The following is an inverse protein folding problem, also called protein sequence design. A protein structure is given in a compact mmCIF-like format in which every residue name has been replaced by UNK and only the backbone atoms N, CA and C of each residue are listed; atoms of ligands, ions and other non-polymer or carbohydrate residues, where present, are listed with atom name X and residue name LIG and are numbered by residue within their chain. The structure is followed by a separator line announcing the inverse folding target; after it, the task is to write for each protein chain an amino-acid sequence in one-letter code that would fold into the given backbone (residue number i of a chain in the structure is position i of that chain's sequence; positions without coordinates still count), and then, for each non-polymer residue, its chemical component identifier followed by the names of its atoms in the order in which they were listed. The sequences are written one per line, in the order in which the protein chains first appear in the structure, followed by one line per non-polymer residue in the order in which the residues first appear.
data_IF_353501909778
#
_entry.id   IF_353501909778
#
_cell.length_a   1.000
_cell.length_b   1.000
_cell.length_c   1.000
_cell.angle_alpha   90.00
_cell.angle_beta   90.00
_cell.angle_gamma   90.00
#
_symmetry.space_group_name_H-M   'P 1'
#
loop_
_entity.id
_entity.type
_entity.pdbx_description
1 polymer ?
#
# COMPACT_ATOMS: atom_id res chain seq x y z
N UNK A 1 -16.31 1.24 -0.66
CA UNK A 1 -15.31 0.74 -1.62
C UNK A 1 -15.47 0.72 -3.20
N UNK A 2 -14.74 1.71 -4.06
CA UNK A 2 -14.85 2.48 -5.22
C UNK A 2 -14.84 0.80 -6.32
N UNK A 3 -13.81 -0.30 -5.56
CA UNK A 3 -13.77 -1.21 -6.22
C UNK A 3 -15.31 -1.76 -6.55
N UNK A 4 -15.88 -1.94 -6.13
CA UNK A 4 -17.33 -3.05 -6.32
C UNK A 4 -17.68 -2.38 -7.60
N UNK A 5 -17.59 -0.70 -7.95
CA UNK A 5 -18.02 -0.67 -8.89
C UNK A 5 -17.10 -1.24 -10.40
N UNK A 6 -16.16 -1.57 -10.35
CA UNK A 6 -15.56 -2.25 -11.44
C UNK A 6 -16.07 -3.22 -12.35
N UNK A 7 -16.18 -3.63 -13.02
CA UNK A 7 -16.68 -4.67 -14.61
C UNK A 7 -15.76 -5.79 -13.82
N UNK A 8 -14.98 -5.93 -13.15
CA UNK A 8 -14.00 -7.14 -12.51
C UNK A 8 -13.86 -6.72 -10.77
N UNK A 9 -13.88 -8.34 -10.23
CA UNK A 9 -13.15 -8.37 -9.22
C UNK A 9 -11.91 -7.66 -8.57
N UNK A 10 -11.93 -6.52 -8.13
CA UNK A 10 -10.49 -6.19 -7.80
C UNK A 10 -10.45 -6.25 -6.12
N UNK A 11 -9.30 -6.86 -5.79
CA UNK A 11 -8.85 -6.36 -4.15
C UNK A 11 -7.65 -6.01 -4.12
N UNK A 12 -7.12 -5.33 -2.70
CA UNK A 12 -6.09 -4.06 -2.50
C UNK A 12 -4.85 -5.18 -2.97
N UNK A 13 -4.42 -6.39 -2.40
CA UNK A 13 -3.46 -7.48 -3.40
C UNK A 13 -3.28 -7.10 -5.04
N UNK A 14 -4.43 -7.45 -5.63
CA UNK A 14 -4.12 -7.07 -6.53
C UNK A 14 -3.76 -5.38 -7.52
N UNK A 15 -4.33 -4.73 -6.69
CA UNK A 15 -4.15 -3.38 -6.77
C UNK A 15 -2.42 -3.13 -6.46
N UNK A 16 -2.17 -3.45 -4.92
CA UNK A 16 -0.74 -3.57 -5.02
C UNK A 16 0.27 -4.06 -5.76
N UNK A 17 -0.30 -5.48 -6.73
CA UNK A 17 0.32 -5.93 -7.45
C UNK A 17 0.46 -5.39 -9.11
N UNK A 18 -0.64 -4.73 -9.14
CA UNK A 18 -0.69 -4.13 -10.53
C UNK A 18 0.38 -3.28 -10.48
N UNK A 19 0.43 -1.98 -9.44
CA UNK A 19 1.32 -1.09 -9.18
C UNK A 19 2.61 -1.16 -9.30
N UNK A 20 3.20 -2.36 -8.37
CA UNK A 20 4.52 -2.57 -8.27
C UNK A 20 4.84 -3.18 -9.95
N UNK A 21 3.97 -3.88 -10.53
CA UNK A 21 4.69 -4.63 -11.37
C UNK A 21 4.57 -3.31 -12.90
N UNK A 22 4.04 -2.49 -12.85
CA UNK A 22 4.01 -1.21 -13.67
C UNK A 22 4.61 -0.23 -13.63
N UNK A 23 5.22 0.21 -11.94
CA UNK A 23 5.85 1.33 -11.72
C UNK A 23 7.00 1.09 -10.58
N UNK A 24 7.00 0.00 -10.27
CA UNK A 24 8.47 -0.58 -8.74
C UNK A 24 7.54 -0.02 -7.34
N UNK A 25 8.46 -0.52 -6.47
CA UNK A 25 8.13 -0.27 -5.11
C UNK A 25 8.56 1.28 -4.56
N UNK A 26 9.37 1.86 -5.37
CA UNK A 26 10.06 3.10 -5.34
C UNK A 26 9.16 4.42 -6.12
N UNK A 27 8.16 3.90 -6.29
CA UNK A 27 6.62 4.87 -7.04
C UNK A 27 5.81 4.86 -6.20
N UNK A 28 5.73 4.19 -4.92
CA UNK A 28 4.37 3.84 -4.35
C UNK A 28 4.84 4.70 -2.73
N UNK A 29 3.68 5.06 -2.34
CA UNK A 29 3.79 5.74 -0.70
C UNK A 29 2.86 5.17 -0.07
N UNK A 30 2.71 4.91 0.87
CA UNK A 30 1.81 4.58 2.11
C UNK A 30 0.82 6.22 2.48
N UNK A 31 -0.12 5.67 2.50
CA UNK A 31 -1.34 6.44 3.16
C UNK A 31 -2.70 6.07 4.11
N UNK A 32 -3.38 6.15 5.42
CA UNK A 32 -4.31 5.99 5.78
C UNK A 32 -5.70 6.70 5.67
N UNK A 33 -5.19 7.84 4.62
CA UNK A 33 -6.25 8.77 4.44
C UNK A 33 -7.23 9.39 5.86
N UNK A 34 -6.25 9.42 6.69
CA UNK A 34 -6.22 10.10 8.11
C UNK A 34 -6.62 11.52 8.23
N UNK A 35 -8.30 11.35 9.44
CA UNK A 35 -8.92 12.58 9.75
C UNK A 35 -8.27 13.47 10.58
N UNK A 36 -9.12 14.41 10.85
CA UNK A 36 -9.45 15.71 11.95
C UNK A 36 -9.65 14.41 13.21
N UNK A 37 -9.70 14.81 14.22
CA UNK A 37 -10.07 14.06 15.67
C UNK A 37 -11.67 14.06 15.76
N UNK A 38 -12.29 13.50 16.28
CA UNK A 38 -12.05 12.36 16.96
C UNK A 38 -11.63 10.69 16.09
N UNK A 39 -11.49 10.83 14.90
CA UNK A 39 -11.58 9.82 14.05
C UNK A 39 -10.01 9.47 13.86
N UNK A 40 -9.41 10.59 13.80
CA UNK A 40 -7.50 10.55 14.29
C UNK A 40 -6.78 9.15 13.09
N UNK A 41 -6.41 8.70 13.74
CA UNK A 41 -5.80 7.62 12.57
C UNK A 41 -6.28 6.35 12.53
N UNK A 42 -6.66 6.09 11.29
CA UNK A 42 -7.15 4.88 10.58
C UNK A 42 -6.24 3.91 10.56
N UNK A 43 -6.19 2.96 12.19
CA UNK A 43 -5.63 2.04 12.01
C UNK A 43 -5.97 0.50 11.02
N UNK A 44 -6.96 0.48 10.88
CA UNK A 44 -7.62 -0.79 9.73
C UNK A 44 -7.11 -0.65 8.47
N UNK A 45 -6.51 0.41 8.18
CA UNK A 45 -6.39 0.73 6.42
C UNK A 45 -4.90 0.35 6.57
N UNK A 46 -3.85 0.68 7.46
CA UNK A 46 -2.57 0.47 7.53
C UNK A 46 -2.48 -1.51 7.66
N UNK A 47 -3.36 -2.18 8.72
CA UNK A 47 -3.77 -3.78 8.87
C UNK A 47 -3.90 -3.79 7.33
N UNK A 48 -4.74 -3.54 6.96
CA UNK A 48 -5.23 -4.29 5.60
C UNK A 48 -3.53 -3.96 4.23
N UNK A 49 -3.29 -2.95 4.21
CA UNK A 49 -2.52 -2.89 3.38
C UNK A 49 -0.71 -3.71 3.84
N UNK A 50 -0.88 -3.67 4.90
CA UNK A 50 0.34 -4.63 5.60
C UNK A 50 -0.30 -6.24 4.89
N UNK A 51 -1.42 -6.48 5.11
CA UNK A 51 -1.61 -7.43 5.25
C UNK A 51 -1.77 -8.15 3.56
N UNK A 52 -2.08 -7.26 2.68
CA UNK A 52 -2.12 -7.37 0.99
C UNK A 52 -0.33 -7.14 0.82
N UNK A 53 0.72 -6.62 1.33
CA UNK A 53 1.69 -6.74 1.04
C UNK A 53 2.16 -7.73 1.52
N UNK A 54 2.02 -8.30 2.98
CA UNK A 54 2.36 -9.99 3.01
C UNK A 54 1.84 -11.25 2.18
N UNK A 55 1.11 -11.07 1.81
CA UNK A 55 0.58 -11.60 0.89
C UNK A 55 0.89 -11.93 -0.56
N UNK A 56 1.52 -10.36 -0.70
CA UNK A 56 2.70 -10.96 -2.22
C UNK A 56 3.80 -11.41 -1.93
N UNK A 57 4.66 -10.51 -0.69
CA UNK A 57 5.99 -11.06 -0.13
C UNK A 57 5.83 -12.96 -0.55
N UNK A 58 4.64 -13.34 0.30
CA UNK A 58 4.38 -14.84 -0.04
C UNK A 58 4.57 -15.72 -1.32
N UNK A 59 3.74 -14.95 -2.27
CA UNK A 59 3.49 -15.12 -3.60
C UNK A 59 4.91 -14.79 -4.51
N UNK A 60 5.83 -14.48 -3.62
CA UNK A 60 6.72 -13.99 -4.17
C UNK A 60 6.94 -12.64 -4.98
N UNK A 61 6.40 -12.19 -5.06
CA UNK A 61 6.02 -10.65 -5.93
C UNK A 61 7.20 -9.62 -5.36
N UNK A 62 7.34 -9.66 -4.43
CA UNK A 62 7.76 -8.46 -3.11
C UNK A 62 8.86 -9.09 -1.97
N UNK A 63 9.63 -8.26 -1.93
CA UNK A 63 10.43 -8.50 -1.12
C UNK A 63 10.22 -7.38 0.49
N UNK A 64 11.03 -7.31 1.68
CA UNK A 64 11.04 -6.74 2.47
C UNK A 64 11.52 -5.24 2.36
N UNK A 65 12.80 -5.23 1.49
CA UNK A 65 13.19 -4.29 0.85
C UNK A 65 11.94 -2.87 -0.04
N UNK A 66 10.86 -3.68 -0.70
CA UNK A 66 10.27 -3.73 -1.53
C UNK A 66 9.01 -2.81 -0.43
N UNK A 67 8.74 -3.55 0.56
CA UNK A 67 8.03 -3.16 1.76
C UNK A 67 8.47 -1.24 2.57
N UNK A 68 9.57 -1.99 3.41
CA UNK A 68 10.15 -0.50 3.45
C UNK A 68 10.06 1.01 2.96
N UNK A 69 10.38 0.17 1.40
CA UNK A 69 10.39 1.51 0.46
C UNK A 69 8.88 2.32 0.70
N UNK A 70 7.92 1.23 0.19
CA UNK A 70 6.15 1.76 -0.17
C UNK A 70 5.86 2.28 1.75
N UNK A 71 5.93 1.76 2.71
CA UNK A 71 5.95 2.70 3.53
C UNK A 71 6.41 3.75 4.71
N UNK A 72 8.18 3.91 3.98
CA UNK A 72 8.88 4.60 4.90
C UNK A 72 10.16 5.48 4.09
N UNK A 73 10.62 4.40 3.22
CA UNK A 73 11.77 5.02 2.31
C UNK A 73 11.66 6.24 1.67
N UNK A 74 10.28 6.24 0.56
CA UNK A 74 10.25 6.24 -0.33
C UNK A 74 9.82 8.34 0.20
N UNK A 75 8.88 7.84 1.29
CA UNK A 75 8.58 9.28 1.63
C UNK A 75 9.68 9.75 2.73
N UNK A 76 10.78 9.84 3.08
CA UNK A 76 11.70 10.03 3.67
C UNK A 76 12.63 10.51 2.76
N UNK A 77 12.60 9.97 1.27
CA UNK A 77 13.52 10.39 0.29
C UNK A 77 12.78 11.91 -0.09
N UNK A 78 11.94 11.92 -0.71
CA UNK A 78 11.13 12.44 -1.39
C UNK A 78 10.98 13.92 -0.39
N UNK A 79 10.81 13.50 1.30
CA UNK A 79 10.59 14.82 1.43
C UNK A 79 11.57 15.35 2.50
N UNK A 80 12.71 14.57 2.29
CA UNK A 80 14.46 15.05 2.79
C UNK A 80 14.12 14.82 4.27
N UNK A 81 13.75 13.75 4.86
CA UNK A 81 13.67 13.56 6.12
C UNK A 81 14.82 12.52 7.21
#
# INVERSE_FOLDING_TARGET
SWMKYLPYDIDLKQIFRKMITTGGSHKVLFGTDSTFFPRGWRINVLEAQVQACNELKADGVINDDDIYKMFYGNIKDMARL
#
